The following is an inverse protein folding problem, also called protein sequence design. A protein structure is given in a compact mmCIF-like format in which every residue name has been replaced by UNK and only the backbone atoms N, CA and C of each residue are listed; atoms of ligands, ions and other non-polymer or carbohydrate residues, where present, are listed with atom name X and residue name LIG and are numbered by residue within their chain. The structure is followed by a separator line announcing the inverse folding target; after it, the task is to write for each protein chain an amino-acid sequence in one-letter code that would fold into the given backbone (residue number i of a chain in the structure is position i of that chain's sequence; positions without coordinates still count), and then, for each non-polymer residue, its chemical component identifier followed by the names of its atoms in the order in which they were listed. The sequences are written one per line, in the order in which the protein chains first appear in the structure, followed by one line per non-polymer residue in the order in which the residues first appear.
data_IF_765024068680
#
_entry.id   IF_765024068680
#
_cell.length_a   1.000
_cell.length_b   1.000
_cell.length_c   1.000
_cell.angle_alpha   90.00
_cell.angle_beta   90.00
_cell.angle_gamma   90.00
#
_symmetry.space_group_name_H-M   'P 1'
#
loop_
_entity.id
_entity.type
_entity.pdbx_description
1 polymer ?
#
# COMPACT_ATOMS: atom_id res chain seq x y z
N UNK A 1 -13.81 0.92 -0.43
CA UNK A 1 -13.40 1.20 -1.85
C UNK A 1 -12.17 1.11 -2.56
N UNK A 2 -12.33 1.41 -3.74
CA UNK A 2 -11.35 0.58 -4.87
C UNK A 2 -11.50 1.78 -6.00
N UNK A 3 -9.39 1.24 -6.50
CA UNK A 3 -9.29 2.49 -7.45
C UNK A 3 -9.22 1.50 -8.76
N UNK A 4 -9.17 2.55 -9.98
CA UNK A 4 -8.70 1.31 -10.99
C UNK A 4 -9.48 2.29 -12.64
N UNK A 5 -8.67 1.68 -13.78
CA UNK A 5 -8.57 2.19 -14.88
C UNK A 5 -9.51 1.49 -15.94
N UNK A 6 -10.18 0.80 -15.64
CA UNK A 6 -10.08 -0.56 -16.64
C UNK A 6 -9.21 -1.46 -17.33
N UNK A 7 -7.96 -1.23 -17.03
CA UNK A 7 -6.96 -2.35 -17.17
C UNK A 7 -6.69 -2.73 -15.87
N UNK A 8 -6.39 -1.68 -15.21
CA UNK A 8 -6.07 -2.74 -13.46
C UNK A 8 -6.90 -1.87 -12.61
N UNK A 9 -7.06 -2.48 -11.30
CA UNK A 9 -7.47 -1.49 -10.04
C UNK A 9 -6.75 -2.35 -8.89
N UNK A 10 -7.12 -1.85 -8.12
CA UNK A 10 -6.67 -1.79 -6.48
C UNK A 10 -7.49 -1.55 -4.92
N UNK A 11 -7.66 -2.65 -4.32
CA UNK A 11 -8.37 -2.14 -3.34
C UNK A 11 -7.79 -0.79 -2.54
N UNK A 12 -8.78 -0.27 -2.07
CA UNK A 12 -8.68 0.77 -1.38
C UNK A 12 -7.76 0.31 0.20
N UNK A 13 -6.84 -0.38 0.19
CA UNK A 13 -5.96 -0.81 1.60
C UNK A 13 -5.80 0.43 2.01
N UNK A 14 -4.88 -0.02 3.34
CA UNK A 14 -3.81 1.26 3.56
C UNK A 14 -2.56 0.93 3.49
N UNK A 15 -1.70 2.06 3.45
CA UNK A 15 -0.30 1.61 3.14
C UNK A 15 0.52 0.97 4.27
N UNK A 16 -0.08 0.99 5.51
CA UNK A 16 0.64 0.03 6.70
C UNK A 16 -0.29 -1.18 6.38
N UNK A 17 0.10 -2.25 7.09
CA UNK A 17 -0.54 -3.40 7.60
C UNK A 17 -0.94 -2.88 8.32
N UNK A 18 -2.18 -3.52 8.33
CA UNK A 18 -3.64 -3.61 9.12
C UNK A 18 -4.29 -5.20 9.19
N UNK A 19 -4.52 -5.53 10.43
CA UNK A 19 -5.26 -6.71 11.40
C UNK A 19 -6.63 -6.92 10.35
N UNK A 20 -6.66 -7.99 9.87
CA UNK A 20 -7.77 -8.20 8.94
C UNK A 20 -8.02 -7.47 7.30
N UNK A 21 -7.00 -6.96 7.03
CA UNK A 21 -7.20 -6.27 5.83
C UNK A 21 -7.11 -7.06 4.90
N UNK A 22 -7.48 -6.92 3.23
CA UNK A 22 -7.77 -7.47 2.20
C UNK A 22 -6.91 -7.03 1.36
N UNK A 23 -5.68 -6.93 1.12
CA UNK A 23 -5.06 -6.30 -0.41
C UNK A 23 -5.22 -7.01 -1.74
N UNK A 24 -6.13 -6.32 -2.79
CA UNK A 24 -6.18 -7.38 -4.33
C UNK A 24 -5.94 -5.61 -4.95
N UNK A 25 -4.78 -6.63 -6.12
CA UNK A 25 -4.58 -5.83 -7.45
C UNK A 25 -5.21 -6.92 -8.37
N UNK A 26 -5.89 -6.36 -9.49
CA UNK A 26 -6.52 -7.30 -10.70
C UNK A 26 -5.98 -6.48 -11.72
N UNK A 27 -5.42 -7.05 -12.88
CA UNK A 27 -5.26 -6.89 -13.92
C UNK A 27 -5.86 -7.41 -15.02
N UNK A 28 -6.99 -6.53 -15.71
CA UNK A 28 -8.60 -7.01 -17.09
C UNK A 28 -6.88 -8.24 -18.01
N UNK A 29 -7.90 -9.61 -18.19
CA UNK A 29 -7.30 -10.03 -19.46
C UNK A 29 -6.22 -11.15 -19.08
N UNK A 30 -5.68 -11.61 -17.35
CA UNK A 30 -4.64 -12.09 -16.89
C UNK A 30 -5.33 -13.29 -16.15
N UNK A 31 -6.38 -13.60 -16.20
CA UNK A 31 -7.41 -15.16 -16.11
C UNK A 31 -6.51 -16.13 -16.37
N UNK A 32 -6.35 -16.70 -15.03
CA UNK A 32 -5.71 -18.02 -14.49
C UNK A 32 -6.77 -19.24 -13.78
N UNK A 33 -6.02 -20.65 -14.31
CA UNK A 33 -6.82 -21.24 -13.50
C UNK A 33 -5.71 -22.22 -12.67
N UNK A 34 -5.50 -22.12 -11.74
CA UNK A 34 -4.38 -23.21 -10.60
C UNK A 34 -4.90 -24.74 -10.69
N UNK A 35 -4.10 -25.61 -10.90
CA UNK A 35 -4.74 -26.63 -11.06
C UNK A 35 -5.41 -27.39 -10.22
N UNK A 36 -6.49 -27.30 -11.29
CA UNK A 36 -8.26 -28.05 -10.00
C UNK A 36 -9.03 -27.28 -9.24
N UNK A 37 -8.57 -25.77 -10.01
CA UNK A 37 -9.32 -24.49 -9.57
C UNK A 37 -9.97 -24.25 -11.01
N UNK A 38 -11.39 -23.28 -10.90
CA UNK A 38 -12.24 -22.28 -11.18
C UNK A 38 -11.28 -21.42 -11.93
N UNK A 39 -11.49 -20.81 -13.43
CA UNK A 39 -10.78 -19.86 -13.73
C UNK A 39 -11.33 -19.24 -13.05
N UNK A 40 -10.26 -17.87 -12.93
CA UNK A 40 -10.27 -16.55 -12.01
C UNK A 40 -10.06 -15.60 -12.13
N UNK A 41 -9.35 -14.35 -11.77
CA UNK A 41 -8.71 -13.40 -11.96
C UNK A 41 -8.02 -13.39 -11.23
N UNK A 42 -6.59 -13.60 -11.42
CA UNK A 42 -5.66 -13.77 -10.19
C UNK A 42 -5.37 -12.68 -8.66
N UNK A 43 -5.00 -12.59 -7.23
CA UNK A 43 -4.41 -11.63 -7.05
C UNK A 43 -3.03 -11.63 -7.17
N UNK A 44 -2.83 -9.96 -7.60
CA UNK A 44 -1.38 -9.39 -8.46
C UNK A 44 -0.80 -8.97 -6.89
N UNK A 45 0.68 -9.36 -6.75
CA UNK A 45 1.53 -8.14 -6.08
C UNK A 45 0.92 -7.48 -5.13
N UNK A 46 1.12 -7.24 -4.31
CA UNK A 46 0.92 -5.52 -3.65
C UNK A 46 1.27 -4.74 -3.64
N UNK A 47 1.59 -3.86 -4.48
CA UNK A 47 1.92 -2.34 -4.80
C UNK A 47 2.07 -1.54 -3.63
N UNK A 48 1.72 -1.33 -2.18
CA UNK A 48 1.02 -0.19 -1.58
C UNK A 48 1.85 -0.40 -0.31
N UNK A 49 2.33 -1.52 0.17
CA UNK A 49 2.68 -1.84 1.36
C UNK A 49 3.68 -1.13 1.59
N UNK A 50 3.82 0.11 2.91
CA UNK A 50 5.04 0.33 4.10
C UNK A 50 4.93 0.14 5.34
N UNK A 51 6.11 -0.19 5.55
CA UNK A 51 6.23 0.25 7.05
C UNK A 51 6.73 1.48 7.38
N UNK A 52 6.02 2.43 8.38
CA UNK A 52 6.86 3.16 9.21
C UNK A 52 7.17 3.14 10.69
N UNK A 53 8.09 3.81 10.54
CA UNK A 53 8.76 3.70 12.42
C UNK A 53 8.70 5.16 12.55
N UNK A 54 8.42 5.78 13.55
CA UNK A 54 8.99 6.82 14.48
C UNK A 54 9.77 6.75 15.66
N UNK A 55 10.86 7.42 15.41
CA UNK A 55 11.41 7.14 16.82
C UNK A 55 12.02 5.63 17.30
N UNK A 56 12.07 4.94 15.69
CA UNK A 56 12.64 3.19 15.99
C UNK A 56 10.95 2.73 16.52
N UNK A 57 9.71 3.14 17.03
CA UNK A 57 8.59 2.50 16.93
C UNK A 57 7.31 2.23 15.78
N UNK A 58 7.28 1.36 15.43
CA UNK A 58 6.15 0.91 14.22
C UNK A 58 5.12 1.79 14.55
N UNK A 59 4.80 2.59 13.29
CA UNK A 59 3.53 3.15 13.14
C UNK A 59 2.05 1.68 13.08
N UNK A 60 1.37 1.94 13.50
CA UNK A 60 0.15 1.40 13.86
C UNK A 60 -0.76 2.13 14.59
N UNK A 61 -2.03 2.24 13.61
CA UNK A 61 -3.22 2.87 13.93
C UNK A 61 -4.03 2.56 15.36
N UNK A 62 -3.61 1.29 15.91
CA UNK A 62 -3.57 0.61 17.14
C UNK A 62 -3.10 1.20 18.58
N UNK A 63 -1.87 1.57 18.01
CA UNK A 63 -1.24 2.18 18.78
C UNK A 63 -1.02 3.84 19.37
N UNK A 64 -1.10 4.53 20.09
CA UNK A 64 -1.14 5.55 20.79
C UNK A 64 -2.88 6.39 20.21
N UNK A 65 -2.87 7.22 20.20
CA UNK A 65 -3.95 8.45 19.62
C UNK A 65 -4.29 8.47 18.23
N UNK A 66 -5.14 8.32 17.67
CA UNK A 66 -5.61 9.06 15.99
C UNK A 66 -6.35 10.05 16.28
N UNK A 67 -6.09 11.06 16.03
CA UNK A 67 -6.97 12.38 15.47
C UNK A 67 -7.26 12.76 14.15
N UNK A 68 -8.21 13.40 13.69
CA UNK A 68 -8.71 14.28 12.85
C UNK A 68 -8.70 13.35 11.15
N UNK A 69 -9.22 11.84 11.53
CA UNK A 69 -8.60 10.73 10.40
C UNK A 69 -10.07 11.15 9.41
N UNK A 70 -9.81 11.04 8.36
CA UNK A 70 -10.25 11.60 7.23
C UNK A 70 -9.53 10.68 5.87
N UNK A 71 -10.65 9.70 5.33
CA UNK A 71 -10.26 8.78 4.11
C UNK A 71 -11.59 9.47 3.09
N UNK A 72 -11.13 9.71 1.82
CA UNK A 72 -12.14 9.79 1.04
C UNK A 72 -11.28 9.61 -0.57
N UNK A 73 -12.07 9.31 -1.24
CA UNK A 73 -11.90 8.96 -2.80
C UNK A 73 -12.72 10.21 -3.77
N UNK A 74 -11.81 11.13 -4.35
CA UNK A 74 -12.14 12.55 -5.40
C UNK A 74 -12.97 11.94 -6.52
N UNK A 75 -14.15 11.30 -6.37
CA UNK A 75 -14.38 10.88 -7.41
C UNK A 75 -14.30 11.44 -9.07
N UNK A 76 -13.84 13.15 -8.67
CA UNK A 76 -14.21 13.65 -10.03
C UNK A 76 -12.22 13.65 -11.09
N UNK A 77 -11.05 13.48 -9.95
CA UNK A 77 -9.65 13.06 -10.59
C UNK A 77 -9.21 11.45 -10.17
N UNK A 78 -9.89 10.82 -9.68
CA UNK A 78 -9.74 9.16 -9.16
C UNK A 78 -8.70 9.20 -7.84
N UNK A 79 -8.52 10.39 -7.25
CA UNK A 79 -7.16 10.42 -6.17
C UNK A 79 -7.93 9.96 -5.18
N UNK A 80 -7.34 9.15 -4.18
CA UNK A 80 -7.96 8.60 -2.71
C UNK A 80 -6.52 9.21 -1.97
N UNK A 81 -7.32 10.08 -0.98
CA UNK A 81 -6.32 10.70 -0.27
C UNK A 81 -6.55 9.92 1.59
N UNK A 82 -5.93 9.89 2.34
CA UNK A 82 -6.16 9.29 3.72
C UNK A 82 -5.28 10.57 4.51
N UNK A 83 -5.75 10.64 5.20
CA UNK A 83 -5.23 11.93 6.30
C UNK A 83 -5.45 11.67 7.99
N UNK A 84 -4.55 11.53 8.65
CA UNK A 84 -4.91 11.73 10.03
C UNK A 84 -3.29 12.12 10.81
N UNK A 85 -3.79 12.52 12.61
CA UNK A 85 -3.05 12.77 13.29
C UNK A 85 -2.08 11.70 13.88
N UNK A 86 -1.30 11.07 13.89
CA UNK A 86 -1.14 9.89 15.00
C UNK A 86 -0.08 10.87 15.93
N UNK A 87 -0.74 10.55 17.48
CA UNK A 87 -0.27 10.93 18.75
C UNK A 87 0.44 10.00 19.77
N UNK A 88 1.67 9.83 19.92
CA UNK A 88 2.53 8.97 20.41
C UNK A 88 3.64 9.84 21.06
N UNK A 89 4.01 9.44 22.47
CA UNK A 89 5.02 9.91 23.31
C UNK A 89 5.16 11.45 23.54
N UNK A 90 3.79 11.46 23.57
CA UNK A 90 3.38 13.15 23.34
C UNK A 90 3.75 14.05 22.26
N UNK A 91 4.21 13.49 21.38
CA UNK A 91 4.24 14.12 19.65
C UNK A 91 3.34 13.72 18.71
N UNK A 92 2.94 14.70 17.69
CA UNK A 92 2.12 14.98 16.74
C UNK A 92 2.85 14.53 15.06
N UNK A 93 2.46 13.50 14.92
CA UNK A 93 3.17 13.43 13.79
C UNK A 93 1.34 12.93 12.63
N UNK A 94 1.94 14.28 11.64
CA UNK A 94 0.89 14.22 10.74
C UNK A 94 0.92 13.25 9.57
N UNK A 95 -0.03 12.62 8.91
CA UNK A 95 0.46 11.56 7.52
C UNK A 95 -0.96 12.03 6.78
N UNK A 96 0.05 12.22 5.59
CA UNK A 96 -1.04 12.10 4.11
C UNK A 96 -0.84 11.06 3.21
N UNK A 97 -1.27 10.52 2.72
CA UNK A 97 -1.45 9.28 2.03
C UNK A 97 -2.46 9.92 0.72
N UNK A 98 -1.81 9.82 -0.47
CA UNK A 98 -3.00 10.29 -1.77
C UNK A 98 -2.09 9.30 -2.59
N UNK A 99 -2.79 8.77 -3.62
CA UNK A 99 -3.07 7.97 -4.97
C UNK A 99 -3.59 8.14 -5.51
N UNK A 100 -3.39 7.40 -7.41
CA UNK A 100 -4.19 6.95 -8.18
C UNK A 100 -3.54 6.72 -9.12
N UNK A 101 -4.44 6.20 -10.12
CA UNK A 101 -4.40 4.88 -10.76
C UNK A 101 -4.75 5.69 -12.34
N UNK A 102 -3.66 5.73 -12.83
CA UNK A 102 -3.95 6.95 -14.31
C UNK A 102 -4.92 6.47 -14.84
N UNK A 103 -5.78 7.52 -15.69
CA UNK A 103 -6.69 6.85 -16.98
C UNK A 103 -6.07 7.33 -18.21
N UNK A 104 -4.97 7.84 -18.23
CA UNK A 104 -3.96 8.05 -19.10
C UNK A 104 -2.76 7.06 -19.46
N UNK A 105 -2.48 6.49 -18.89
CA UNK A 105 -1.10 5.92 -18.81
C UNK A 105 -1.61 4.44 -18.03
N UNK A 106 -2.28 3.07 -18.50
CA UNK A 106 -2.90 2.37 -18.09
C UNK A 106 -2.06 1.24 -17.41
N UNK A 107 -0.45 1.56 -17.19
CA UNK A 107 0.05 0.47 -16.34
C UNK A 107 0.37 1.53 -15.19
N UNK A 108 0.09 2.71 -15.03
CA UNK A 108 0.64 3.61 -13.87
C UNK A 108 -0.22 3.99 -12.91
N UNK A 109 0.47 3.08 -11.66
CA UNK A 109 -0.05 3.58 -10.16
C UNK A 109 0.73 4.76 -9.56
N UNK A 110 0.34 5.76 -9.17
CA UNK A 110 1.07 6.82 -8.05
C UNK A 110 0.82 6.85 -7.25
N UNK A 111 1.87 7.01 -5.84
CA UNK A 111 1.18 6.89 -4.85
C UNK A 111 2.39 8.16 -4.10
N UNK A 112 1.69 9.02 -2.74
CA UNK A 112 2.46 10.21 -2.18
C UNK A 112 2.45 9.60 -1.15
N UNK A 113 3.23 10.02 0.08
CA UNK A 113 3.14 10.19 1.76
C UNK A 113 3.69 11.47 1.74
N UNK A 114 3.16 12.15 2.82
CA UNK A 114 3.25 13.55 3.15
C UNK A 114 3.70 13.58 4.79
N UNK A 115 4.86 13.22 5.01
CA UNK A 115 4.89 13.29 7.01
C UNK A 115 5.51 14.49 7.71
N UNK A 116 4.54 14.78 8.58
CA UNK A 116 4.68 16.36 9.25
C UNK A 116 4.79 15.96 10.94
N UNK A 117 5.79 16.57 11.96
CA UNK A 117 5.55 16.78 12.85
C UNK A 117 5.76 18.25 13.44
N UNK A 118 4.77 18.12 15.00
CA UNK A 118 5.64 19.64 15.11
C UNK A 118 6.13 19.72 16.26
N UNK A 119 7.11 18.29 16.23
CA UNK A 119 8.73 18.43 16.71
C UNK A 119 9.68 18.12 15.37
N UNK A 120 10.45 18.88 15.51
CA UNK A 120 11.53 18.88 15.00
C UNK A 120 13.14 17.97 15.07
N UNK A 121 12.42 17.46 16.22
CA UNK A 121 13.93 16.43 16.37
C UNK A 121 12.75 14.72 16.49
N UNK A 122 12.69 14.29 15.27
CA UNK A 122 12.22 12.93 15.24
C UNK A 122 12.91 12.36 13.73
N UNK A 123 12.99 10.60 13.96
CA UNK A 123 13.36 10.06 12.88
C UNK A 123 12.67 9.08 12.93
N UNK A 124 12.46 9.44 10.98
CA UNK A 124 11.52 8.67 10.74
C UNK A 124 11.81 7.44 9.28
N UNK A 125 11.93 6.30 9.54
CA UNK A 125 12.07 5.22 8.38
C UNK A 125 11.42 4.59 7.93
N UNK A 126 11.30 4.69 6.17
CA UNK A 126 10.00 4.06 5.77
C UNK A 126 10.98 2.81 4.91
N UNK A 127 10.28 1.95 5.40
CA UNK A 127 10.60 0.75 4.54
C UNK A 127 9.06 0.33 3.75
N UNK A 128 9.35 0.36 2.06
CA UNK A 128 8.11 -0.21 1.15
C UNK A 128 9.13 -1.21 0.28
N UNK A 129 8.13 -2.02 -0.20
CA UNK A 129 8.29 -2.59 -1.29
C UNK A 129 7.01 -3.29 -1.66
N UNK A 130 7.51 -4.37 -3.04
CA UNK A 130 6.22 -5.12 -3.56
C UNK A 130 6.37 -6.46 -2.84
N UNK A 131 4.97 -6.88 -2.40
CA UNK A 131 4.95 -8.19 -1.98
C UNK A 131 3.94 -9.02 -2.99
N UNK A 132 5.07 -10.00 -3.20
CA UNK A 132 4.45 -11.18 -4.40
C UNK A 132 3.97 -12.22 -3.67
N UNK A 133 3.51 -12.41 -2.61
CA UNK A 133 3.19 -13.37 -1.87
C UNK A 133 1.15 -13.50 -1.59
N UNK A 134 0.73 -12.56 -2.55
CA UNK A 134 -0.64 -12.56 -2.18
C UNK A 134 -1.25 -13.59 -2.96
N UNK A 135 -2.86 -14.00 -2.32
CA UNK A 135 -3.49 -15.20 -2.52
C UNK A 135 -4.81 -14.55 -2.98
N UNK A 136 -5.52 -15.62 -3.96
CA UNK A 136 -6.95 -15.53 -3.95
C UNK A 136 -7.28 -16.41 -3.41
N UNK A 137 -8.30 -16.34 -1.71
CA UNK A 137 -9.45 -18.06 -1.72
C UNK A 137 -8.45 -18.66 -0.78
N UNK A 138 -7.05 -18.63 -0.59
CA UNK A 138 -5.89 -19.22 -0.71
C UNK A 138 -4.87 -20.27 -1.72
N UNK A 139 -5.12 -19.57 -2.83
CA UNK A 139 -4.29 -20.22 -3.89
C UNK A 139 -3.52 -19.13 -4.10
N UNK A 140 -2.46 -19.48 -4.37
CA UNK A 140 -1.20 -18.47 -4.52
C UNK A 140 -1.50 -18.63 -6.16
N UNK A 141 -1.38 -17.87 -7.12
CA UNK A 141 -1.30 -17.87 -8.40
C UNK A 141 0.33 -17.51 -9.21
N UNK A 142 0.73 -17.15 -8.38
CA UNK A 142 2.14 -16.52 -8.46
C UNK A 142 3.17 -17.22 -8.53
N UNK A 143 4.10 -18.23 -8.85
CA UNK A 143 5.04 -19.09 -9.00
C UNK A 143 6.37 -18.34 -8.04
N UNK A 144 6.80 -18.42 -7.45
CA UNK A 144 8.30 -18.10 -6.87
C UNK A 144 9.64 -18.47 -8.28
N UNK A 145 9.41 -17.19 -9.10
CA UNK A 145 10.95 -17.32 -9.84
C UNK A 145 11.98 -17.63 -9.57
N UNK A 146 13.26 -17.62 -10.23
CA UNK A 146 14.51 -17.49 -9.43
C UNK A 146 15.05 -15.96 -8.84
N UNK A 147 14.74 -16.49 -7.73
CA UNK A 147 15.31 -14.69 -7.20
C UNK A 147 16.73 -14.74 -7.63
N UNK A 148 16.93 -13.00 -8.16
CA UNK A 148 18.55 -12.62 -8.12
C UNK A 148 18.75 -11.86 -6.89
N UNK A 149 19.64 -12.35 -6.15
CA UNK A 149 20.12 -11.73 -4.98
C UNK A 149 21.30 -10.52 -5.65
N UNK A 150 21.15 -9.40 -5.89
CA UNK A 150 21.59 -8.15 -5.77
C UNK A 150 22.32 -7.57 -4.33
N UNK A 151 23.34 -7.64 -4.22
CA UNK A 151 24.45 -6.83 -3.03
C UNK A 151 23.87 -5.66 -2.74
N UNK A 152 23.62 -4.83 -1.80
CA UNK A 152 23.44 -3.73 -2.19
C UNK A 152 24.92 -3.12 -1.42
N UNK A 153 25.34 -2.59 -3.29
CA UNK A 153 26.33 -1.48 -3.01
C UNK A 153 25.69 0.06 -2.30
N UNK A 154 25.85 -0.04 -1.44
CA UNK A 154 26.52 1.65 -0.27
C UNK A 154 26.93 2.70 -1.88
N UNK A 155 25.86 3.48 -2.30
CA UNK A 155 26.95 4.41 -3.66
C UNK A 155 27.49 5.24 -2.49
N UNK A 156 28.79 5.88 -3.26
CA UNK A 156 29.91 6.74 -2.39
C UNK A 156 28.86 8.42 -1.96
#
# INVERSE_FOLDING_TARGET
MFQGNGYFGIRAAAEEHQLNEKRDMFVSGTFDAFPNEVTELPNLPDLLNMEIKVDGQEFCLKDGKVRNYHKALNMRNGELIRKFDWIIDGKCINFKFARFISMRDKHLLVSKVEITSDNNNINIQILSGIDGQQSNSSTQHMIEGEKRLYEYRSRP
#
